data_IF_591368072833
#
_entry.id   IF_591368072833
#
_cell.length_a   1.000
_cell.length_b   1.000
_cell.length_c   1.000
_cell.angle_alpha   90.00
_cell.angle_beta   90.00
_cell.angle_gamma   90.00
#
_symmetry.space_group_name_H-M   'P 1'
#
loop_
_entity.id
_entity.type
_entity.pdbx_description
1 polymer ?
#
# COMPACT_ATOMS: atom_id res chain seq x y z
N UNK A 1 6.04 -7.10 34.53
CA UNK A 1 6.42 -6.73 32.72
C UNK A 1 6.26 -5.27 32.51
N UNK A 2 6.82 -4.02 31.89
CA UNK A 2 6.49 -3.11 31.42
C UNK A 2 5.46 -3.32 30.17
N UNK A 3 4.38 -2.01 29.95
CA UNK A 3 4.02 -2.19 28.81
C UNK A 3 4.94 -2.00 27.69
N UNK A 4 4.86 -2.74 26.22
CA UNK A 4 5.49 -2.25 25.10
C UNK A 4 5.13 -1.07 24.48
N UNK A 5 5.75 0.00 24.45
CA UNK A 5 5.27 1.14 23.53
C UNK A 5 4.55 0.61 22.28
N UNK A 6 3.45 1.82 22.23
CA UNK A 6 3.05 1.18 21.12
C UNK A 6 2.75 2.33 19.69
N UNK A 7 3.14 1.65 18.76
CA UNK A 7 3.32 1.86 17.13
C UNK A 7 2.55 2.01 16.41
N UNK A 8 2.23 3.05 15.64
CA UNK A 8 0.66 3.25 14.73
C UNK A 8 1.37 3.24 13.31
N UNK A 9 1.37 2.41 12.83
CA UNK A 9 1.61 2.19 11.52
C UNK A 9 0.92 2.05 9.99
N UNK A 10 0.35 3.99 9.59
CA UNK A 10 -0.32 4.51 9.01
C UNK A 10 0.11 4.41 7.88
N UNK A 11 -1.04 3.64 6.49
CA UNK A 11 -0.97 3.58 5.27
C UNK A 11 -1.97 4.82 4.33
N UNK A 12 -0.93 4.60 2.86
CA UNK A 12 -1.98 5.50 1.87
C UNK A 12 -2.55 4.12 1.31
N UNK A 13 -3.56 4.93 0.50
CA UNK A 13 -4.33 4.70 -0.28
C UNK A 13 -5.74 4.00 -0.17
N UNK A 14 -6.93 4.20 -0.86
CA UNK A 14 -8.17 4.26 -0.71
C UNK A 14 -8.59 2.36 -0.93
N UNK A 15 -7.67 1.71 -1.97
CA UNK A 15 -8.41 0.10 -2.56
C UNK A 15 -6.93 -0.62 -2.09
N UNK A 16 -5.78 -0.37 -2.50
CA UNK A 16 -4.48 -0.79 -2.91
C UNK A 16 -4.31 -1.72 -1.31
N UNK A 17 -3.12 -2.95 -1.70
CA UNK A 17 -2.40 -3.61 -0.79
C UNK A 17 -1.32 -3.15 -0.36
N UNK A 18 -0.27 -2.27 -1.56
CA UNK A 18 1.14 -1.78 -1.65
C UNK A 18 1.64 -1.34 0.14
N UNK A 19 0.79 -0.27 0.23
CA UNK A 19 1.61 0.32 1.32
C UNK A 19 1.02 -0.87 2.77
N UNK A 20 0.16 -1.41 2.38
CA UNK A 20 -0.56 -2.16 3.57
C UNK A 20 0.69 -3.58 3.64
N UNK A 21 0.54 -4.04 2.83
CA UNK A 21 1.60 -5.26 3.12
C UNK A 21 3.20 -4.93 3.69
N UNK A 22 3.93 -3.52 3.23
CA UNK A 22 4.78 -3.46 3.57
C UNK A 22 4.68 -2.76 5.31
N UNK A 23 3.42 -2.11 5.12
CA UNK A 23 3.33 -1.83 6.84
C UNK A 23 3.23 -2.96 7.57
N UNK A 24 2.63 -3.98 7.10
CA UNK A 24 2.26 -5.29 7.80
C UNK A 24 3.37 -6.52 8.02
N UNK A 25 4.49 -6.43 7.02
CA UNK A 25 6.10 -6.89 7.27
C UNK A 25 6.12 -6.31 8.16
N UNK A 26 6.39 -5.14 8.55
CA UNK A 26 6.95 -3.94 9.55
C UNK A 26 6.33 -4.72 10.97
N UNK A 27 4.73 -4.30 10.76
CA UNK A 27 4.08 -4.73 12.00
C UNK A 27 4.61 -6.07 12.46
N UNK A 28 4.56 -7.18 12.08
CA UNK A 28 4.70 -8.56 12.17
C UNK A 28 6.19 -9.00 12.72
N UNK A 29 7.24 -7.86 12.09
CA UNK A 29 8.52 -7.98 13.01
C UNK A 29 8.90 -6.79 13.91
N UNK A 30 8.37 -5.87 14.32
CA UNK A 30 7.57 -5.23 15.89
C UNK A 30 7.18 -5.94 16.77
N UNK A 31 6.29 -7.36 16.33
CA UNK A 31 6.33 -8.14 17.38
C UNK A 31 7.43 -8.49 18.24
N UNK A 32 6.90 -8.29 20.24
CA UNK A 32 7.78 -8.26 21.20
C UNK A 32 8.79 -7.23 21.34
N UNK A 33 8.59 -5.96 20.39
CA UNK A 33 9.48 -4.94 20.48
C UNK A 33 8.91 -3.80 21.03
N UNK A 34 7.38 -3.71 20.33
CA UNK A 34 6.58 -2.66 20.71
C UNK A 34 5.24 -3.54 20.05
N UNK A 35 3.92 -2.75 20.44
CA UNK A 35 2.92 -3.28 19.98
C UNK A 35 2.32 -2.44 18.90
N UNK A 36 2.36 -3.24 17.60
CA UNK A 36 1.86 -2.27 16.63
C UNK A 36 0.58 -2.38 16.49
N UNK A 37 -0.24 -1.23 15.61
CA UNK A 37 -1.64 -0.76 15.47
C UNK A 37 -1.57 -0.14 14.57
N UNK A 38 -2.22 -1.00 13.28
CA UNK A 38 -2.22 -0.55 11.32
C UNK A 38 -3.91 0.06 11.57
N UNK A 39 -3.33 1.32 11.22
CA UNK A 39 -3.99 2.66 10.85
C UNK A 39 -4.36 2.70 9.07
N UNK A 40 -4.52 2.50 8.34
CA UNK A 40 -5.26 2.32 7.24
C UNK A 40 -6.15 2.96 6.49
N UNK A 41 -6.03 3.65 4.95
CA UNK A 41 -6.90 4.39 3.65
C UNK A 41 -7.67 3.28 3.31
N UNK A 42 -6.96 1.80 3.67
CA UNK A 42 -7.15 1.39 1.97
C UNK A 42 -8.42 0.06 2.72
N UNK A 43 -9.60 -0.34 1.76
CA UNK A 43 -10.59 -0.96 2.11
C UNK A 43 -9.82 -2.62 2.51
N UNK A 44 -8.74 -2.71 1.79
CA UNK A 44 -7.77 -4.13 2.24
C UNK A 44 -7.53 -4.09 3.61
N UNK A 45 -7.22 -3.44 4.28
CA UNK A 45 -7.00 -3.60 5.57
C UNK A 45 -7.68 -4.46 6.75
N UNK A 46 -8.96 -5.01 6.40
CA UNK A 46 -9.56 -6.35 6.88
C UNK A 46 -8.67 -7.96 6.27
N UNK A 47 -7.39 -7.43 5.58
CA UNK A 47 -6.56 -8.75 5.38
C UNK A 47 -5.54 -8.68 6.37
N UNK A 48 -5.12 -7.79 6.84
CA UNK A 48 -4.20 -8.14 7.90
C UNK A 48 -4.56 -8.09 9.00
N UNK A 49 -6.15 -7.95 9.19
CA UNK A 49 -6.98 -8.50 10.72
C UNK A 49 -6.73 -10.15 10.57
N UNK A 50 -6.93 -10.57 9.64
CA UNK A 50 -7.47 -11.78 9.84
C UNK A 50 -5.92 -12.54 9.37
N UNK A 51 -5.03 -11.59 9.53
CA UNK A 51 -3.32 -12.01 9.92
C UNK A 51 -2.95 -11.80 11.31
N UNK A 52 -3.77 -11.53 12.52
CA UNK A 52 -3.65 -10.92 13.61
C UNK A 52 -3.29 -9.62 13.78
N UNK A 53 -2.91 -8.87 13.18
CA UNK A 53 -3.14 -7.27 13.23
C UNK A 53 -3.83 -6.57 13.98
N UNK A 54 -3.75 -5.59 14.66
CA UNK A 54 -4.97 -4.76 15.68
C UNK A 54 -4.90 -3.70 14.47
N UNK A 55 -6.22 -3.44 13.51
CA UNK A 55 -6.05 -2.47 12.49
C UNK A 55 -7.45 -1.34 12.85
N UNK A 56 -7.26 -0.20 12.24
CA UNK A 56 -8.41 0.93 12.50
C UNK A 56 -8.35 0.93 10.51
N UNK A 57 -9.84 1.00 10.40
CA UNK A 57 -9.73 1.41 8.76
C UNK A 57 -10.53 2.63 9.04
N UNK A 58 -10.11 3.88 7.92
CA UNK A 58 -10.17 5.37 7.73
C UNK A 58 -10.90 5.70 6.67
N UNK A 59 -11.35 5.94 6.33
CA UNK A 59 -12.00 6.23 4.85
C UNK A 59 -11.08 7.13 3.87
N UNK A 60 -10.42 6.95 2.69
CA UNK A 60 -9.74 7.27 1.92
C UNK A 60 -10.63 8.71 1.28
N UNK A 61 -9.98 9.90 0.84
CA UNK A 61 -10.78 11.26 0.40
C UNK A 61 -11.50 10.56 -1.32
N UNK A 62 -11.00 9.33 -1.72
CA UNK A 62 -11.66 9.32 -3.05
C UNK A 62 -12.83 8.31 -2.74
N UNK A 63 -13.03 8.01 -1.48
CA UNK A 63 -14.41 8.07 -1.41
C UNK A 63 -15.22 8.99 -1.85
N UNK A 64 -15.30 10.37 -1.17
CA UNK A 64 -15.90 10.67 -2.12
C UNK A 64 -17.52 11.30 -1.24
N UNK A 65 -17.35 11.15 0.26
CA UNK A 65 -18.22 11.03 1.48
C UNK A 65 -18.26 12.51 1.83
N UNK A 66 -17.41 13.09 2.05
CA UNK A 66 -17.52 14.61 2.66
C UNK A 66 -16.60 15.13 1.52
N UNK A 67 -15.99 16.96 1.79
CA UNK A 67 -15.64 17.67 0.76
C UNK A 67 -14.16 17.40 0.94
N UNK A 68 -13.26 17.29 -0.56
CA UNK A 68 -11.84 16.74 -0.02
C UNK A 68 -11.31 17.65 1.49
N UNK A 69 -11.55 19.03 1.38
CA UNK A 69 -11.06 20.19 2.48
C UNK A 69 -11.80 19.51 3.96
N UNK A 70 -12.61 19.08 4.27
CA UNK A 70 -12.91 18.30 5.56
C UNK A 70 -12.12 17.16 5.89
N UNK A 71 -12.33 16.11 4.86
CA UNK A 71 -11.67 15.12 5.08
C UNK A 71 -10.03 15.41 6.01
N UNK A 72 -9.54 16.32 5.38
CA UNK A 72 -7.97 16.43 6.32
C UNK A 72 -7.85 17.11 7.04
N UNK A 73 -9.18 17.46 7.83
CA UNK A 73 -9.72 17.77 9.20
C UNK A 73 -10.24 16.58 9.79
N UNK A 74 -11.39 15.75 9.24
CA UNK A 74 -11.68 14.76 9.87
C UNK A 74 -10.27 13.62 9.88
N UNK A 75 -9.13 13.27 9.39
CA UNK A 75 -7.94 12.81 9.04
C UNK A 75 -7.37 13.22 10.44
N UNK A 76 -7.58 14.25 10.73
CA UNK A 76 -6.40 15.26 11.79
C UNK A 76 -7.14 14.79 13.03
N UNK A 77 -8.25 14.83 13.05
CA UNK A 77 -9.23 14.45 14.29
C UNK A 77 -8.98 12.82 14.13
N UNK A 78 -9.21 12.08 13.45
CA UNK A 78 -8.68 10.87 13.79
C UNK A 78 -7.94 10.40 14.20
N UNK A 79 -6.73 10.49 13.64
CA UNK A 79 -5.31 10.39 14.43
C UNK A 79 -5.15 10.93 15.73
N UNK A 80 -5.54 11.56 16.02
CA UNK A 80 -5.69 12.63 17.07
C UNK A 80 -6.20 11.43 18.24
N UNK A 81 -7.53 11.56 18.04
CA UNK A 81 -7.98 10.48 19.11
C UNK A 81 -7.48 8.94 19.10
N UNK A 82 -7.20 8.69 17.88
CA UNK A 82 -5.96 7.33 17.86
C UNK A 82 -4.87 7.44 19.01
N UNK A 83 -4.09 8.40 18.25
CA UNK A 83 -2.85 8.30 19.61
C UNK A 83 -3.08 8.57 20.63
N UNK A 84 -4.41 9.33 21.53
CA UNK A 84 -4.09 9.31 22.87
C UNK A 84 -4.70 8.10 23.21
N UNK A 85 -5.46 7.34 22.62
CA UNK A 85 -6.19 6.20 22.66
C UNK A 85 -5.44 5.12 22.98
N UNK A 86 -4.51 5.36 22.24
CA UNK A 86 -2.98 3.86 22.48
C UNK A 86 -2.22 4.28 22.94
N UNK A 87 -1.92 5.76 23.63
CA UNK A 87 -0.87 5.92 23.75
C UNK A 87 0.93 5.89 22.95
N UNK A 88 0.39 6.09 22.24
CA UNK A 88 1.41 5.69 21.03
C UNK A 88 2.31 6.88 21.19
N UNK A 89 3.79 5.94 20.58
CA UNK A 89 5.07 6.78 20.70
C UNK A 89 5.31 7.23 19.66
N UNK A 90 4.99 6.72 18.71
CA UNK A 90 5.30 6.74 17.28
C UNK A 90 3.91 6.91 16.31
N UNK A 91 4.34 7.37 14.80
CA UNK A 91 3.67 7.32 14.09
C UNK A 91 4.26 6.80 12.93
N UNK A 92 4.32 5.88 12.10
CA UNK A 92 4.99 5.77 10.76
C UNK A 92 3.93 5.78 9.77
N UNK A 93 4.06 6.67 8.99
CA UNK A 93 3.12 6.80 7.72
C UNK A 93 3.78 6.51 6.42
N UNK A 94 3.53 5.35 5.89
CA UNK A 94 4.23 4.63 4.50
C UNK A 94 2.70 5.45 3.64
N UNK A 95 3.13 6.10 2.37
CA UNK A 95 2.89 7.39 1.91
C UNK A 95 3.85 8.15 0.65
N UNK A 96 3.57 8.11 -0.66
CA UNK A 96 4.09 9.10 -1.77
C UNK A 96 3.70 10.51 -1.31
N UNK A 97 2.85 10.75 -0.21
CA UNK A 97 2.70 12.10 -0.04
C UNK A 97 2.05 12.16 1.32
N UNK A 98 2.89 13.12 2.21
CA UNK A 98 1.79 13.37 3.56
C UNK A 98 0.70 14.13 3.47
N UNK A 99 -0.19 14.06 3.70
CA UNK A 99 -1.59 14.55 3.58
C UNK A 99 -1.64 15.51 4.91
N UNK A 100 -2.42 16.62 4.48
CA UNK A 100 -2.34 17.91 5.40
C UNK A 100 -3.41 17.27 6.92
N UNK A 101 -4.00 16.38 6.74
CA UNK A 101 -4.46 15.97 7.91
C UNK A 101 -3.13 15.57 8.70
N UNK A 102 -2.82 14.66 8.18
CA UNK A 102 -1.93 14.03 8.65
C UNK A 102 -0.46 15.60 9.72
N UNK A 103 0.33 15.95 8.35
CA UNK A 103 0.91 16.88 9.04
C UNK A 103 0.04 18.15 10.39
N UNK A 104 -1.35 18.29 10.25
CA UNK A 104 -2.01 18.88 11.04
C UNK A 104 -1.87 17.95 12.69
N UNK A 105 -2.12 16.66 12.60
CA UNK A 105 -2.02 15.85 13.62
C UNK A 105 -0.54 16.03 14.06
N UNK A 106 0.33 16.08 13.43
CA UNK A 106 1.88 16.13 13.94
C UNK A 106 1.82 17.50 14.30
N UNK A 107 1.34 18.04 14.02
CA UNK A 107 1.76 19.80 14.84
C UNK A 107 1.23 19.71 16.35
N UNK A 108 -0.41 18.89 16.26
CA UNK A 108 -0.97 18.90 17.98
C UNK A 108 -0.54 17.57 18.47
N UNK A 109 0.62 17.06 18.08
CA UNK A 109 1.41 15.55 19.20
C UNK A 109 3.02 15.74 18.93
N UNK A 110 3.09 16.72 19.49
CA UNK A 110 4.61 17.10 19.80
C UNK A 110 5.48 15.94 20.39
N UNK A 111 4.88 15.38 21.19
CA UNK A 111 5.21 14.08 22.38
C UNK A 111 5.78 12.84 21.30
N UNK A 112 4.96 12.44 19.92
CA UNK A 112 4.56 11.33 19.26
C UNK A 112 5.78 11.81 17.78
N UNK A 113 6.42 10.70 18.09
CA UNK A 113 7.50 10.89 17.21
C UNK A 113 7.22 10.67 15.30
N UNK A 114 6.78 11.03 14.42
CA UNK A 114 6.12 11.05 13.39
C UNK A 114 6.91 10.51 12.18
N UNK A 115 7.39 9.30 11.80
CA UNK A 115 8.24 8.79 10.61
C UNK A 115 7.51 8.84 9.30
N UNK A 116 8.17 9.14 8.50
CA UNK A 116 7.48 9.39 6.74
C UNK A 116 8.46 7.85 6.34
N UNK A 117 7.78 6.75 5.75
CA UNK A 117 8.07 6.05 5.57
C UNK A 117 7.88 6.38 3.93
N UNK A 118 9.36 6.29 3.23
CA UNK A 118 9.09 6.85 1.83
C UNK A 118 9.89 6.22 0.81
N UNK A 119 9.20 5.51 -0.15
CA UNK A 119 10.04 4.80 -1.31
C UNK A 119 10.66 5.67 -2.20
N UNK A 120 12.00 5.03 -3.17
CA UNK A 120 12.40 5.78 -4.36
C UNK A 120 11.60 5.22 -5.24
N UNK A 121 12.13 5.48 -6.56
CA UNK A 121 11.92 5.32 -7.25
C UNK A 121 10.57 5.64 -8.82
N UNK A 122 10.78 7.29 -8.28
CA UNK A 122 9.79 7.59 -8.34
C UNK A 122 10.20 8.50 -10.21
N UNK A 123 8.95 8.68 -10.61
CA UNK A 123 9.42 9.33 -12.16
C UNK A 123 9.83 10.22 -12.48
N UNK A 124 10.60 10.29 -13.00
CA UNK A 124 11.32 12.02 -13.31
C UNK A 124 10.80 12.67 -13.51
N UNK A 125 10.57 14.11 -12.10
CA UNK A 125 9.73 15.47 -12.17
C UNK A 125 8.62 15.05 -11.69
N UNK A 126 8.38 14.17 -11.40
CA UNK A 126 6.90 13.94 -10.37
C UNK A 126 6.77 14.36 -9.02
N UNK A 127 5.73 14.61 -8.46
CA UNK A 127 5.70 14.64 -6.98
C UNK A 127 6.49 15.31 -5.87
N UNK A 128 7.61 16.29 -6.41
CA UNK A 128 8.45 16.88 -6.08
C UNK A 128 7.92 17.98 -5.19
N UNK A 129 6.58 18.45 -5.00
CA UNK A 129 6.41 19.04 -3.60
C UNK A 129 5.89 18.73 -2.59
N UNK A 130 5.76 17.20 -2.59
CA UNK A 130 5.77 16.19 -1.62
C UNK A 130 6.75 16.75 -0.51
N UNK A 131 7.73 16.37 -1.60
CA UNK A 131 9.11 16.48 -0.78
C UNK A 131 9.42 17.82 0.52
N UNK A 132 8.57 18.73 0.05
CA UNK A 132 8.30 19.94 0.92
C UNK A 132 8.28 19.50 2.61
N UNK A 133 7.35 17.68 2.54
CA UNK A 133 6.61 17.67 4.03
C UNK A 133 7.90 17.15 4.60
N UNK A 134 9.03 17.15 4.45
CA UNK A 134 10.24 16.27 4.88
C UNK A 134 10.37 16.77 6.59
N UNK A 135 10.50 18.28 6.77
CA UNK A 135 11.25 18.66 7.64
C UNK A 135 9.96 18.89 8.90
N UNK A 136 8.75 18.10 8.92
CA UNK A 136 7.70 17.68 9.37
C UNK A 136 7.67 16.46 10.25
N UNK A 137 8.76 15.69 9.72
CA UNK A 137 9.09 14.21 9.92
C UNK A 137 10.62 14.16 10.93
N UNK A 138 10.21 13.37 12.30
CA UNK A 138 11.65 13.12 13.06
C UNK A 138 12.31 12.28 12.24
N UNK A 139 12.26 11.35 11.04
CA UNK A 139 12.97 10.59 10.76
C UNK A 139 12.13 10.17 9.62
N UNK A 140 12.84 10.52 7.76
CA UNK A 140 12.56 9.53 7.13
C UNK A 140 13.30 8.31 6.75
N UNK A 141 12.48 7.09 6.52
CA UNK A 141 12.97 5.87 6.25
C UNK A 141 12.42 5.62 4.60
N UNK A 142 13.64 5.06 4.10
CA UNK A 142 13.66 5.21 3.12
C UNK A 142 13.36 3.34 2.21
N UNK A 143 12.67 2.53 1.91
CA UNK A 143 12.66 1.40 1.22
C UNK A 143 14.34 1.26 0.00
N UNK A 144 14.58 0.45 0.00
CA UNK A 144 15.92 0.09 -0.87
C UNK A 144 15.08 0.16 -1.89
N UNK A 145 15.60 -0.92 -3.02
CA UNK A 145 15.17 -0.64 -4.72
C UNK A 145 15.77 -1.64 -5.23
N UNK A 146 15.68 -2.64 -5.74
CA UNK A 146 16.41 -3.51 -6.35
C UNK A 146 17.25 -3.06 -8.20
N UNK A 147 16.61 -2.24 -8.14
CA UNK A 147 16.24 -1.41 -9.37
C UNK A 147 16.89 -0.10 -8.56
N UNK A 148 17.63 0.15 -7.73
CA UNK A 148 17.76 1.92 -6.80
C UNK A 148 19.04 2.37 -7.82
N UNK A 149 20.13 2.06 -8.60
CA UNK A 149 20.92 2.14 -9.30
C UNK A 149 20.53 3.10 -10.58
N UNK A 150 19.20 2.72 -10.88
CA UNK A 150 18.69 3.22 -12.14
C UNK A 150 17.57 4.74 -11.65
N UNK A 151 17.49 4.93 -10.06
CA UNK A 151 16.55 6.11 -10.40
C UNK A 151 17.14 6.98 -10.39
N UNK A 152 15.81 7.69 -11.06
CA UNK A 152 16.22 9.14 -11.80
C UNK A 152 15.16 10.18 -11.37
N UNK A 153 14.32 9.71 -10.32
CA UNK A 153 13.43 10.30 -9.46
C UNK A 153 13.80 11.42 -8.50
N UNK A 154 12.85 12.47 -8.18
CA UNK A 154 13.47 13.26 -6.91
C UNK A 154 13.99 12.96 -5.89
N UNK A 155 13.63 11.74 -5.26
CA UNK A 155 14.72 10.99 -4.06
C UNK A 155 15.94 10.40 -4.53
N UNK A 156 16.31 10.22 -5.76
CA UNK A 156 17.47 9.29 -6.03
C UNK A 156 18.63 10.04 -5.46
N UNK A 157 18.80 11.41 -5.20
CA UNK A 157 19.65 12.36 -4.98
C UNK A 157 19.65 12.95 -3.80
N UNK A 158 18.76 12.13 -2.69
CA UNK A 158 18.56 12.65 -1.40
C UNK A 158 19.24 12.14 -0.42
N UNK A 159 19.61 12.58 0.56
CA UNK A 159 20.40 11.88 1.80
C UNK A 159 20.32 12.29 2.84
N UNK A 160 18.60 12.84 3.01
CA UNK A 160 18.20 13.10 4.14
C UNK A 160 17.23 11.46 4.65
N UNK A 161 17.14 10.61 4.01
CA UNK A 161 16.56 10.11 4.55
C UNK A 161 17.46 8.27 5.28
N UNK A 162 17.59 7.41 6.15
CA UNK A 162 17.67 6.40 6.48
C UNK A 162 17.05 5.70 5.35
N UNK A 163 18.84 5.00 4.69
CA UNK A 163 17.85 3.66 3.74
C UNK A 163 18.08 2.85 4.22
N UNK A 164 17.31 1.98 3.89
CA UNK A 164 17.50 0.64 4.43
C UNK A 164 16.70 -0.70 3.54
N UNK A 165 17.41 -1.80 3.49
CA UNK A 165 16.87 -3.08 2.78
C UNK A 165 15.52 -3.04 2.00
N UNK A 166 15.17 -3.52 1.07
CA UNK A 166 13.85 -3.49 0.42
C UNK A 166 12.66 -3.85 1.66
N UNK A 167 11.62 -2.99 2.28
CA UNK A 167 10.77 -3.89 3.20
C UNK A 167 9.74 -5.14 2.10
N UNK A 168 9.60 -5.74 2.69
CA UNK A 168 8.64 -6.92 1.94
C UNK A 168 8.12 -8.16 2.85
N UNK A 169 7.05 -8.91 2.76
CA UNK A 169 6.64 -9.80 3.29
C UNK A 169 7.28 -11.39 3.53
N UNK A 170 8.32 -11.09 2.64
CA UNK A 170 9.47 -12.42 2.43
C UNK A 170 9.94 -12.68 3.66
N UNK A 171 10.27 -11.69 4.69
CA UNK A 171 11.27 -11.48 5.51
C UNK A 171 10.30 -12.27 6.79
N UNK A 172 9.36 -11.31 6.92
CA UNK A 172 7.68 -11.13 7.85
C UNK A 172 7.05 -12.66 8.48
N UNK A 173 7.26 -13.53 6.86
CA UNK A 173 6.76 -14.76 6.82
C UNK A 173 7.44 -15.74 6.25
N UNK A 174 7.55 -16.83 7.00
CA UNK A 174 8.31 -17.91 6.43
C UNK A 174 8.16 -18.38 5.35
N UNK A 175 8.30 -18.96 4.22
CA UNK A 175 8.30 -19.75 2.95
C UNK A 175 7.91 -21.21 3.37
N UNK A 176 6.73 -21.38 2.75
CA UNK A 176 6.23 -23.09 2.93
C UNK A 176 7.29 -24.06 1.87
N UNK A 177 7.48 -25.30 1.88
CA UNK A 177 7.62 -26.08 0.81
C UNK A 177 6.79 -26.16 -0.67
N UNK A 178 7.20 -26.15 -1.17
CA UNK A 178 6.96 -26.37 -2.90
C UNK A 178 5.38 -27.66 -2.65
N UNK A 179 5.75 -28.16 -1.89
CA UNK A 179 4.52 -29.57 -1.68
C UNK A 179 3.41 -29.04 -0.90
N UNK A 180 3.81 -28.22 0.75
CA UNK A 180 2.40 -27.78 1.23
C UNK A 180 2.11 -26.11 0.66
N UNK A 181 2.88 -25.38 -0.88
CA UNK A 181 2.17 -24.17 -0.90
C UNK A 181 1.45 -24.80 -2.17
N UNK A 182 1.78 -25.80 -2.89
CA UNK A 182 0.93 -26.22 -4.40
C UNK A 182 -0.30 -26.64 -3.63
N UNK A 183 -0.42 -27.64 -2.25
CA UNK A 183 -1.97 -28.09 -1.82
C UNK A 183 -2.49 -26.92 -1.03
N UNK A 184 -1.82 -25.94 -0.57
CA UNK A 184 -2.47 -25.19 0.04
C UNK A 184 -3.66 -23.65 -1.31
N UNK A 185 -2.82 -24.36 -2.63
CA UNK A 185 -3.28 -23.63 -3.24
C UNK A 185 -4.26 -24.25 -4.15
N UNK A 186 -4.65 -25.32 -4.48
CA UNK A 186 -5.12 -26.37 -5.33
C UNK A 186 -4.30 -26.36 -6.48
N UNK A 187 -3.27 -26.73 -6.42
CA UNK A 187 -2.21 -26.50 -7.49
C UNK A 187 -1.84 -28.26 -7.56
N UNK A 188 -1.67 -28.70 -8.94
CA UNK A 188 -0.48 -29.69 -9.05
C UNK A 188 0.61 -29.93 -8.77
N UNK A 189 1.67 -30.40 -7.54
CA UNK A 189 2.80 -30.26 -7.34
C UNK A 189 3.84 -30.54 -8.43
N UNK A 190 3.46 -31.79 -9.37
CA UNK A 190 3.80 -32.66 -10.06
C UNK A 190 3.94 -31.77 -11.74
N UNK A 191 3.38 -30.79 -11.45
CA UNK A 191 3.21 -29.87 -12.56
C UNK A 191 3.90 -28.07 -12.89
N UNK A 192 4.14 -27.87 -14.04
CA UNK A 192 5.20 -26.56 -13.84
C UNK A 192 4.60 -25.47 -13.96
N UNK A 193 4.25 -24.62 -12.47
CA UNK A 193 3.19 -23.88 -12.61
C UNK A 193 4.02 -22.50 -12.60
N UNK A 194 3.20 -21.48 -13.38
CA UNK A 194 2.99 -19.81 -14.07
C UNK A 194 2.48 -19.27 -12.82
N UNK A 195 3.02 -18.21 -12.36
CA UNK A 195 2.22 -17.42 -11.54
C UNK A 195 1.78 -15.79 -12.47
N UNK A 196 0.40 -15.50 -12.49
CA UNK A 196 0.62 -14.58 -13.62
C UNK A 196 -0.46 -13.33 -13.01
N UNK A 197 0.27 -12.09 -12.51
CA UNK A 197 -0.15 -11.05 -11.75
C UNK A 197 -0.23 -10.06 -12.37
N UNK A 198 -0.77 -9.22 -12.74
CA UNK A 198 -0.39 -7.78 -13.46
C UNK A 198 -1.62 -6.34 -12.65
N UNK A 199 -1.72 -6.98 -11.82
CA UNK A 199 -2.10 -5.82 -10.89
C UNK A 199 -3.92 -6.04 -11.08
N UNK A 200 -4.73 -5.42 -10.30
CA UNK A 200 -6.43 -5.10 -10.45
C UNK A 200 -7.03 -4.27 -11.62
N UNK A 201 -6.25 -3.77 -12.56
CA UNK A 201 -6.72 -3.47 -13.83
C UNK A 201 -7.83 -2.13 -13.41
N UNK A 202 -7.54 -1.00 -12.12
CA UNK A 202 -8.30 -0.19 -12.16
C UNK A 202 -7.98 0.85 -12.78
N UNK A 203 -7.02 1.14 -13.40
CA UNK A 203 -5.90 2.05 -14.26
C UNK A 203 -5.48 1.88 -15.39
N UNK A 204 -5.31 0.50 -15.73
CA UNK A 204 -4.77 0.07 -17.16
C UNK A 204 -5.36 -0.93 -17.54
N UNK A 205 -5.24 -1.72 -18.82
CA UNK A 205 -5.66 -2.46 -19.25
C UNK A 205 -4.30 -3.47 -18.79
N UNK A 206 -5.31 -4.77 -18.07
CA UNK A 206 -4.53 -5.78 -17.35
C UNK A 206 -4.59 -6.98 -17.83
N UNK A 207 -6.12 -6.75 -18.23
CA UNK A 207 -6.62 -8.28 -19.08
C UNK A 207 -5.53 -8.73 -20.35
N UNK A 208 -5.70 -7.90 -21.48
CA UNK A 208 -5.07 -8.27 -22.72
C UNK A 208 -3.67 -8.99 -22.37
N UNK A 209 -2.88 -8.19 -21.88
CA UNK A 209 -1.25 -9.03 -21.52
C UNK A 209 -1.30 -9.87 -20.78
N UNK A 210 -2.55 -10.03 -19.96
CA UNK A 210 -2.34 -11.45 -19.10
C UNK A 210 -3.14 -12.48 -19.78
N UNK A 211 -4.00 -12.12 -20.71
CA UNK A 211 -4.70 -13.62 -21.62
C UNK A 211 -3.52 -13.83 -22.31
N UNK A 212 -2.34 -12.85 -23.09
CA UNK A 212 -1.48 -13.13 -24.23
C UNK A 212 -0.59 -14.28 -22.73
N UNK A 213 -0.02 -13.62 -21.67
CA UNK A 213 0.97 -14.71 -20.94
C UNK A 213 0.04 -16.08 -20.52
N UNK A 214 -1.36 -16.33 -20.10
CA UNK A 214 -2.25 -17.46 -20.37
C UNK A 214 -1.94 -18.42 -21.21
N UNK A 215 -2.43 -17.58 -22.83
CA UNK A 215 -2.67 -18.18 -23.55
C UNK A 215 -1.10 -19.24 -24.42
N UNK A 216 -0.24 -18.22 -24.15
CA UNK A 216 1.09 -18.65 -24.24
C UNK A 216 1.68 -19.12 -23.24
N UNK A 217 1.57 -19.77 -22.30
CA UNK A 217 1.78 -20.59 -20.99
C UNK A 217 1.44 -22.19 -21.64
N UNK A 218 -0.58 -22.18 -21.83
CA UNK A 218 -0.80 -23.08 -22.08
C UNK A 218 -0.96 -23.61 -23.66
N UNK A 219 -0.29 -22.95 -24.54
CA UNK A 219 0.34 -23.39 -25.95
C UNK A 219 0.84 -25.00 -25.57
N UNK A 220 1.25 -24.99 -24.39
CA UNK A 220 2.30 -26.24 -23.94
C UNK A 220 1.27 -27.19 -23.27
N UNK A 221 1.44 -28.44 -23.43
CA UNK A 221 0.85 -29.56 -22.20
C UNK A 221 0.57 -30.04 -20.92
N UNK A 222 2.21 -28.99 -20.81
CA UNK A 222 2.32 -29.66 -19.16
C UNK A 222 2.01 -27.96 -17.94
N UNK A 223 2.11 -26.87 -18.33
CA UNK A 223 2.20 -26.00 -17.71
C UNK A 223 0.45 -25.84 -16.97
N UNK A 224 0.15 -25.62 -16.16
CA UNK A 224 -0.61 -24.92 -15.13
C UNK A 224 -0.69 -23.48 -15.02
N UNK A 225 -1.43 -22.39 -15.16
CA UNK A 225 -1.60 -21.44 -14.71
C UNK A 225 -2.09 -20.94 -13.28
N UNK A 226 -1.47 -20.06 -12.36
CA UNK A 226 -2.38 -19.10 -11.18
C UNK A 226 -2.35 -18.10 -11.88
N UNK A 227 -3.55 -17.27 -11.43
CA UNK A 227 -3.87 -15.96 -11.55
C UNK A 227 -4.39 -15.72 -10.10
N UNK A 228 -4.17 -14.34 -9.85
CA UNK A 228 -4.72 -13.81 -8.25
C UNK A 228 -5.79 -13.02 -8.45
N UNK A 229 -6.09 -12.75 -9.93
CA UNK A 229 -7.69 -12.77 -10.45
C UNK A 229 -8.01 -12.82 -11.97
N UNK A 230 -9.17 -13.85 -11.79
CA UNK A 230 -9.19 -14.52 -13.02
C UNK A 230 -9.40 -13.67 -13.98
N UNK A 231 -9.32 -12.70 -15.20
CA UNK A 231 -9.50 -12.16 -16.30
C UNK A 231 -10.92 -12.52 -16.54
N UNK A 232 -12.10 -11.68 -16.84
CA UNK A 232 -13.32 -11.94 -17.16
C UNK A 232 -13.00 -12.91 -18.57
N UNK A 233 -12.10 -12.75 -19.30
CA UNK A 233 -11.86 -13.39 -20.56
C UNK A 233 -11.58 -14.85 -20.56
N UNK A 234 -11.33 -15.51 -19.44
CA UNK A 234 -11.54 -16.93 -19.03
C UNK A 234 -12.39 -17.79 -19.75
N UNK A 235 -13.90 -16.88 -19.93
CA UNK A 235 -14.95 -17.31 -20.63
C UNK A 235 -14.34 -17.63 -22.34
N UNK A 236 -13.61 -16.68 -22.84
CA UNK A 236 -12.91 -17.33 -24.35
C UNK A 236 -11.97 -18.62 -24.00
N UNK A 237 -11.51 -18.97 -23.38
CA UNK A 237 -10.65 -20.23 -23.37
C UNK A 237 -11.37 -22.17 -23.24
N UNK A 238 -11.22 -22.74 -24.64
CA UNK A 238 -11.43 -23.86 -24.95
C UNK A 238 -11.46 -24.39 -23.65
N UNK A 239 -12.23 -25.58 -22.83
CA UNK A 239 -12.44 -26.03 -21.15
C UNK A 239 -11.01 -26.56 -21.02
N UNK A 240 -10.80 -27.68 -21.83
CA UNK A 240 -8.85 -27.72 -21.63
C UNK A 240 -8.41 -27.31 -21.09
N UNK A 241 -7.82 -26.29 -21.55
CA UNK A 241 -7.05 -24.76 -21.39
C UNK A 241 -7.81 -24.28 -20.19
N UNK A 242 -9.34 -24.01 -20.14
CA UNK A 242 -9.63 -23.38 -18.77
C UNK A 242 -9.53 -24.05 -17.46
N UNK A 243 -9.56 -25.36 -17.60
CA UNK A 243 -9.00 -26.10 -16.03
C UNK A 243 -7.56 -26.47 -15.74
N UNK A 244 -6.46 -25.53 -16.62
CA UNK A 244 -5.79 -25.64 -16.10
C UNK A 244 -5.28 -24.24 -15.60
N UNK A 245 -6.31 -23.38 -15.75
CA UNK A 245 -6.10 -21.87 -14.92
C UNK A 245 -6.99 -22.07 -13.54
N UNK A 246 -5.98 -21.57 -12.19
CA UNK A 246 -6.25 -21.92 -11.45
C UNK A 246 -6.33 -20.38 -10.77
N UNK A 247 -7.50 -19.85 -9.73
CA UNK A 247 -7.63 -18.32 -9.62
C UNK A 247 -7.51 -18.68 -8.16
N UNK A 248 -6.48 -17.65 -7.29
CA UNK A 248 -5.74 -17.43 -6.22
C UNK A 248 -7.34 -16.56 -5.32
N UNK A 249 -8.48 -16.95 -5.67
CA UNK A 249 -8.67 -15.84 -4.09
C UNK A 249 -8.52 -15.87 -3.03
N UNK A 250 -8.27 -14.67 -2.99
CA UNK A 250 -8.29 -14.40 -0.87
C UNK A 250 -6.44 -15.09 -0.48
N UNK A 251 -5.74 -15.33 -1.39
CA UNK A 251 -4.42 -15.78 -1.18
C UNK A 251 -3.66 -14.23 -0.57
N UNK A 252 -3.59 -14.17 0.78
CA UNK A 252 -2.47 -13.13 1.66
C UNK A 252 -1.71 -14.59 2.31
N UNK A 253 -0.51 -14.16 3.10
CA UNK A 253 0.54 -13.14 1.99
C UNK A 253 0.93 -14.10 1.04
N UNK A 254 0.75 -13.77 -0.33
CA UNK A 254 1.38 -14.68 -1.47
C UNK A 254 2.86 -14.86 -1.22
N UNK A 255 3.51 -14.36 -0.70
CA UNK A 255 5.11 -14.32 -0.22
C UNK A 255 5.42 -15.63 0.04
N UNK A 256 4.29 -16.57 1.12
CA UNK A 256 4.73 -17.77 1.85
C UNK A 256 4.48 -18.64 0.69
N UNK A 257 3.92 -18.99 -0.40
CA UNK A 257 3.69 -19.66 -1.48
C UNK A 257 4.39 -19.81 -2.49
N UNK A 258 5.39 -18.51 -2.31
CA UNK A 258 5.90 -18.70 -3.95
C UNK A 258 6.73 -19.16 -4.46
N UNK A 259 7.22 -20.23 -3.61
CA UNK A 259 8.16 -21.58 -3.83
C UNK A 259 7.32 -22.57 -5.21
N UNK A 260 6.48 -22.74 -5.18
CA UNK A 260 5.52 -23.27 -6.05
C UNK A 260 5.59 -23.10 -7.52
N UNK A 261 5.69 -21.95 -7.59
CA UNK A 261 5.75 -21.06 -8.64
C UNK A 261 7.18 -21.04 -10.01
N UNK A 262 7.24 -21.42 -10.56
CA UNK A 262 8.12 -21.97 -11.49
C UNK A 262 8.87 -20.58 -12.62
N UNK A 263 7.59 -19.90 -12.78
CA UNK A 263 7.56 -18.72 -13.58
C UNK A 263 6.35 -17.65 -13.44
N UNK A 264 6.79 -16.40 -12.99
CA UNK A 264 5.91 -15.29 -13.33
C UNK A 264 6.05 -14.41 -14.05
N UNK A 265 4.58 -13.50 -14.53
CA UNK A 265 4.46 -12.62 -15.17
C UNK A 265 3.68 -11.72 -14.28
N UNK A 266 4.57 -10.62 -14.04
CA UNK A 266 3.69 -9.53 -13.26
C UNK A 266 4.21 -8.00 -13.67
N UNK A 267 3.08 -6.99 -12.91
CA UNK A 267 3.62 -5.69 -12.76
C UNK A 267 4.90 -5.60 -12.34
N UNK A 268 5.63 -4.27 -12.58
CA UNK A 268 6.79 -4.26 -12.40
C UNK A 268 6.57 -3.65 -11.03
N UNK A 269 5.73 -3.71 -10.12
CA UNK A 269 5.03 -2.21 -8.92
C UNK A 269 6.48 -2.79 -8.06
N UNK A 270 6.63 -2.47 -7.11
CA UNK A 270 7.80 -2.16 -5.65
C UNK A 270 7.56 -3.82 -5.20
N UNK A 271 6.19 -4.15 -4.37
CA UNK A 271 6.45 -5.31 -3.71
C UNK A 271 6.36 -6.87 -4.73
N UNK A 272 5.85 -6.39 -5.61
CA UNK A 272 5.71 -8.01 -6.80
C UNK A 272 7.55 -8.25 -7.34
N UNK A 273 8.04 -7.18 -7.39
CA UNK A 273 9.67 -7.13 -7.64
C UNK A 273 10.23 -7.05 -6.32
N UNK A 274 10.32 -6.87 -5.30
CA UNK A 274 10.77 -7.06 -3.66
C UNK A 274 10.49 -8.49 -3.17
N UNK A 275 9.72 -9.51 -3.94
CA UNK A 275 8.77 -10.57 -3.72
C UNK A 275 9.09 -12.03 -4.52
N UNK A 276 8.64 -11.53 -5.86
CA UNK A 276 9.37 -12.52 -6.48
C UNK A 276 10.83 -13.02 -6.95
N UNK A 277 11.63 -11.74 -7.16
CA UNK A 277 12.87 -11.75 -7.33
C UNK A 277 13.74 -12.12 -6.68
N UNK A 278 13.86 -11.60 -5.01
CA UNK A 278 14.20 -12.11 -4.26
C UNK A 278 14.03 -13.56 -3.47
N UNK A 279 12.71 -14.03 -4.44
CA UNK A 279 12.59 -15.43 -3.96
C UNK A 279 13.20 -16.54 -5.18
N UNK A 280 13.45 -15.60 -5.49
CA UNK A 280 14.54 -16.28 -6.81
C UNK A 280 13.39 -16.78 -7.99
N UNK A 281 11.99 -16.55 -8.21
CA UNK A 281 11.07 -17.02 -8.98
C UNK A 281 11.57 -16.15 -10.65
N UNK A 282 11.90 -16.89 -11.77
CA UNK A 282 11.96 -16.18 -13.08
C UNK A 282 10.67 -15.53 -13.56
N UNK A 283 11.03 -14.26 -13.72
CA UNK A 283 9.99 -13.12 -14.05
C UNK A 283 10.13 -12.66 -14.90
N UNK A 284 8.72 -12.75 -15.97
CA UNK A 284 8.49 -11.44 -16.68
C UNK A 284 8.08 -9.92 -16.36
N UNK A 285 8.58 -8.78 -16.22
CA UNK A 285 8.26 -7.60 -16.21
C UNK A 285 7.31 -6.91 -16.98
N UNK A 286 6.30 -6.76 -17.22
CA UNK A 286 5.28 -6.11 -17.37
C UNK A 286 5.18 -4.37 -16.96
N UNK A 287 5.60 -3.59 -17.07
CA UNK A 287 5.41 -2.23 -16.50
C UNK A 287 4.03 -1.86 -16.65
N UNK A 288 3.65 -1.19 -15.75
CA UNK A 288 2.39 0.25 -15.45
C UNK A 288 2.88 1.22 -15.61
N UNK A 289 2.86 1.78 -17.00
CA UNK A 289 3.18 3.27 -17.31
C UNK A 289 1.88 3.98 -16.93
N UNK A 290 0.85 4.11 -16.66
CA UNK A 290 -0.33 4.85 -15.96
C UNK A 290 -0.17 5.06 -14.80
N UNK A 291 0.95 4.67 -13.88
CA UNK A 291 1.00 5.14 -12.62
C UNK A 291 1.72 6.06 -12.34
N UNK A 292 1.00 6.93 -11.18
CA UNK A 292 0.83 8.15 -11.21
C UNK A 292 2.15 8.93 -10.19
N UNK A 293 3.10 7.69 -9.58
CA UNK A 293 4.20 8.12 -9.32
C UNK A 293 5.92 7.22 -9.84
N UNK A 294 4.93 5.85 -8.90
CA UNK A 294 6.08 4.96 -9.40
C UNK A 294 6.71 4.54 -10.77
N UNK A 295 7.88 4.25 -10.95
CA UNK A 295 8.44 4.50 -12.33
C UNK A 295 8.70 3.02 -12.11
N UNK A 296 7.84 2.20 -12.68
CA UNK A 296 7.99 0.44 -13.01
C UNK A 296 8.66 0.56 -14.39
N UNK A 297 8.52 1.49 -15.69
CA UNK A 297 9.27 1.13 -17.17
C UNK A 297 10.83 1.30 -16.80
N UNK A 298 11.05 2.46 -15.83
CA UNK A 298 13.10 2.26 -15.28
C UNK A 298 13.27 1.13 -14.80
N UNK A 299 12.24 0.47 -14.16
CA UNK A 299 12.54 -0.90 -12.96
C UNK A 299 12.74 -1.42 -13.69
N UNK A 300 11.58 -1.97 -14.83
CA UNK A 300 11.42 -3.13 -16.00
C UNK A 300 12.63 -3.36 -16.88
N UNK A 301 13.20 -2.10 -17.33
CA UNK A 301 14.03 -2.32 -18.13
C UNK A 301 15.63 -2.66 -17.31
N UNK A 302 15.92 -1.80 -16.60
CA UNK A 302 17.06 -1.82 -15.70
C UNK A 302 17.61 -3.31 -15.25
N UNK A 303 16.10 -3.95 -14.38
CA UNK A 303 16.28 -5.59 -14.23
C UNK A 303 16.58 -6.42 -15.15
N UNK A 304 15.74 -6.06 -16.53
CA UNK A 304 16.22 -7.29 -17.48
C UNK A 304 17.62 -6.51 -18.27
N UNK A 305 18.21 -5.62 -18.28
CA UNK A 305 19.44 -5.25 -18.80
C UNK A 305 20.42 -6.22 -18.05
N UNK A 306 20.67 -6.05 -16.46
CA UNK A 306 20.81 -6.80 -15.33
C UNK A 306 20.76 -8.39 -15.26
N UNK A 307 19.99 -9.15 -16.42
CA UNK A 307 19.49 -10.29 -16.37
C UNK A 307 18.93 -10.88 -15.32
N UNK A 308 17.96 -10.17 -14.44
CA UNK A 308 17.19 -10.70 -12.90
C UNK A 308 16.32 -10.71 -13.97
N UNK A 309 15.29 -10.02 -14.56
CA UNK A 309 14.33 -10.71 -15.19
C UNK A 309 14.04 -10.58 -16.91
N UNK A 310 12.67 -10.81 -17.06
CA UNK A 310 12.72 -10.52 -18.87
C UNK A 310 11.55 -9.30 -18.51
N UNK A 311 12.18 -8.41 -19.68
CA UNK A 311 10.57 -7.30 -20.33
C UNK A 311 9.98 -7.37 -21.26
N UNK A 312 8.74 -6.68 -20.97
CA UNK A 312 7.64 -6.96 -21.79
C UNK A 312 6.92 -5.81 -21.80
N UNK A 313 6.52 -5.40 -23.51
CA UNK A 313 5.84 -4.06 -23.57
C UNK A 313 4.16 -4.04 -23.02
N UNK A 314 3.61 -3.35 -22.33
CA UNK A 314 2.24 -3.97 -21.60
C UNK A 314 1.27 -3.20 -22.77
N UNK A 315 1.57 -2.55 -23.68
CA UNK A 315 0.77 -2.34 -24.81
C UNK A 315 0.82 -3.08 -26.20
N UNK A 316 1.97 -4.54 -26.20
CA UNK A 316 1.82 -5.31 -27.17
C UNK A 316 2.11 -6.21 -26.40
N UNK A 317 0.41 -6.86 -27.13
CA UNK A 317 0.51 -8.76 -26.31
C UNK A 317 1.62 -9.61 -26.85
N UNK A 318 2.12 -8.94 -28.03
CA UNK A 318 3.14 -10.20 -28.57
C UNK A 318 4.09 -10.11 -28.44
N UNK A 319 4.65 -9.20 -27.51
CA UNK A 319 5.87 -8.77 -26.76
C UNK A 319 5.98 -9.66 -25.49
N UNK A 320 4.70 -9.71 -24.72
CA UNK A 320 4.49 -10.75 -23.65
C UNK A 320 4.37 -12.28 -23.76
N UNK A 321 3.58 -12.71 -24.74
CA UNK A 321 3.95 -13.91 -25.53
C UNK A 321 5.31 -14.52 -25.93
N UNK A 322 5.67 -13.95 -26.35
CA UNK A 322 7.42 -13.74 -26.92
C UNK A 322 8.35 -13.91 -25.85
N UNK A 323 7.96 -13.30 -24.86
CA UNK A 323 9.01 -13.36 -23.43
C UNK A 323 8.47 -14.51 -22.83
N UNK A 324 7.11 -15.21 -22.88
CA UNK A 324 7.01 -16.35 -22.08
C UNK A 324 7.50 -17.19 -23.13
N UNK A 325 7.47 -17.51 -23.88
CA UNK A 325 8.36 -18.58 -25.23
C UNK A 325 9.58 -18.43 -24.79
N UNK A 326 10.15 -17.67 -24.73
CA UNK A 326 11.69 -17.66 -23.85
C UNK A 326 11.73 -17.47 -22.24
N UNK A 327 10.57 -17.62 -21.58
CA UNK A 327 10.88 -18.44 -20.59
C UNK A 327 10.36 -19.43 -20.00
N UNK A 328 9.94 -19.96 -21.12
CA UNK A 328 9.33 -21.62 -21.14
C UNK A 328 10.97 -22.71 -21.79
N UNK A 329 11.85 -21.88 -21.78
CA UNK A 329 13.25 -22.46 -22.01
C UNK A 329 13.71 -22.66 -20.63
N UNK A 330 13.86 -24.34 -20.30
CA UNK A 330 14.78 -24.20 -19.37
C UNK A 330 16.04 -23.70 -18.94
N UNK A 331 16.84 -23.64 -19.48
CA UNK A 331 17.97 -22.91 -19.37
C UNK A 331 17.87 -21.33 -19.30
N UNK A 332 16.65 -20.55 -19.85
CA UNK A 332 16.54 -19.45 -20.16
C UNK A 332 15.99 -19.15 -18.12
N UNK A 333 15.25 -19.94 -17.56
CA UNK A 333 14.45 -19.57 -16.42
C UNK A 333 15.81 -19.92 -15.33
N UNK A 334 16.69 -20.92 -15.35
CA UNK A 334 17.92 -21.04 -14.43
C UNK A 334 18.65 -20.43 -14.09
N UNK A 335 19.21 -19.42 -15.73
CA UNK A 335 20.00 -18.46 -15.54
C UNK A 335 19.27 -17.16 -14.81
N UNK A 336 18.13 -16.77 -14.82
CA UNK A 336 17.20 -15.81 -14.01
C UNK A 336 17.35 -16.42 -12.78
N UNK A 337 17.17 -17.55 -12.47
CA UNK A 337 16.40 -17.92 -10.70
C UNK A 337 17.86 -17.88 -10.34
N UNK A 338 19.26 -17.77 -11.07
CA UNK A 338 20.74 -17.89 -9.79
C UNK A 338 21.08 -16.95 -10.37
N UNK A 339 20.87 -15.48 -11.25
CA UNK A 339 21.41 -14.57 -11.01
C UNK A 339 20.23 -14.01 -9.92
N UNK A 340 19.01 -14.11 -9.63
CA UNK A 340 18.23 -13.57 -8.49
C UNK A 340 18.37 -13.84 -7.23
N UNK A 341 19.13 -15.60 -7.38
CA UNK A 341 19.56 -16.16 -5.94
C UNK A 341 20.78 -15.24 -5.35
N UNK A 342 21.23 -14.86 -6.23
CA UNK A 342 22.55 -13.31 -5.82
C UNK A 342 22.43 -12.03 -5.17
N UNK A 343 21.07 -11.65 -5.14
CA UNK A 343 20.66 -11.00 -4.52
C UNK A 343 20.18 -10.87 -3.00
N UNK A 344 20.38 -10.26 -2.28
CA UNK A 344 20.59 -9.91 -0.67
C UNK A 344 18.99 -9.86 -0.30
N UNK A 345 18.93 -11.15 0.93
CA UNK A 345 17.47 -11.13 1.61
C UNK A 345 17.34 -9.47 2.23
N UNK A 346 15.66 -9.58 1.65
CA UNK A 346 15.33 -7.81 2.26
C UNK A 346 14.78 -8.21 3.44
N UNK A 347 15.79 -7.56 4.55
CA UNK A 347 15.83 -7.07 6.16
C UNK A 347 15.24 -5.90 5.83
N UNK A 348 14.59 -5.31 5.41
CA UNK A 348 14.08 -3.58 5.32
C UNK A 348 12.83 -3.93 6.17
N UNK A 349 12.09 -4.64 6.40
CA UNK A 349 11.47 -5.01 7.45
C UNK A 349 11.62 -4.60 8.89
N UNK A 350 12.56 -5.81 9.26
CA UNK A 350 13.44 -5.85 10.74
C UNK A 350 13.86 -4.24 11.01
N UNK A 351 14.75 -3.88 10.08
CA UNK A 351 15.21 -2.93 10.02
C UNK A 351 14.41 -1.60 10.60
N UNK A 352 13.62 -1.37 9.80
CA UNK A 352 12.75 -0.55 9.86
C UNK A 352 11.91 -0.47 11.70
N UNK A 353 11.69 -1.63 11.61
CA UNK A 353 10.61 -1.68 12.96
C UNK A 353 12.01 -1.83 14.04
N UNK A 354 13.15 -1.99 13.84
CA UNK A 354 14.05 -1.52 15.32
C UNK A 354 14.04 -0.19 15.13
N UNK A 355 14.21 0.81 14.19
CA UNK A 355 14.08 2.26 14.16
C UNK A 355 13.01 2.53 14.86
N UNK A 356 11.70 1.84 14.41
CA UNK A 356 10.85 2.47 14.75
C UNK A 356 10.59 2.07 16.39
N UNK A 357 11.49 0.77 16.71
CA UNK A 357 11.38 0.76 18.30
C UNK A 357 11.85 1.44 18.96
N UNK A 358 13.40 1.73 18.40
CA UNK A 358 14.32 2.74 19.34
C UNK A 358 13.83 3.85 19.39
N UNK A 359 13.27 4.37 18.68
CA UNK A 359 12.23 5.81 18.58
C UNK A 359 11.09 5.84 19.47
N UNK A 360 10.50 4.98 19.69
CA UNK A 360 9.36 5.12 20.82
C UNK A 360 10.01 4.51 21.61
N UNK A 361 10.93 4.20 22.57
CA UNK A 361 11.91 4.44 23.53
C UNK A 361 12.63 5.41 23.73
N UNK A 362 13.32 6.30 22.86
CA UNK A 362 13.88 7.45 23.22
C UNK A 362 13.55 9.24 23.18
N UNK A 363 12.14 8.39 21.95
CA UNK A 363 12.17 9.87 21.85
C UNK A 363 11.20 11.43 22.47
N UNK A 364 12.39 12.12 23.04
CA UNK A 364 11.62 13.14 23.84
C UNK A 364 10.73 14.13 23.67
N UNK A 365 10.59 14.34 21.99
CA UNK A 365 9.85 15.23 21.62
C UNK A 365 9.94 16.20 20.23
N UNK A 366 9.08 16.49 19.25
CA UNK A 366 9.72 17.24 18.25
C UNK A 366 10.14 18.71 18.47
N UNK A 367 11.00 19.04 17.66
CA UNK A 367 11.63 20.45 18.12
C UNK A 367 11.09 21.07 16.80
N UNK A 368 10.37 22.35 16.67
CA UNK A 368 9.77 22.31 15.01
C UNK A 368 10.79 23.86 14.58
N UNK A 369 11.20 24.27 13.83
CA UNK A 369 11.80 24.65 13.09
C UNK A 369 11.09 26.07 12.96
N UNK A 370 11.74 27.23 12.84
CA UNK A 370 11.29 28.69 12.40
C UNK A 370 9.78 28.78 11.24
N UNK A 371 10.67 27.72 10.29
CA UNK A 371 9.74 27.50 8.78
C UNK A 371 9.04 26.76 9.25
N UNK A 372 8.98 25.65 10.03
CA UNK A 372 7.85 24.69 10.34
C UNK A 372 6.77 25.04 10.92
N UNK A 373 7.23 26.14 11.97
CA UNK A 373 6.04 27.01 12.96
C UNK A 373 5.34 27.80 11.76
N UNK A 374 5.93 29.11 10.93
CA UNK A 374 5.38 29.45 10.28
C UNK A 374 4.41 28.68 9.41
N UNK A 375 4.49 27.78 8.91
CA UNK A 375 4.26 26.86 7.88
C UNK A 375 2.47 26.43 8.54
N UNK A 376 2.87 25.73 9.95
CA UNK A 376 2.31 24.94 10.85
C UNK A 376 0.60 26.30 11.02
N UNK A 377 1.33 27.24 11.17
CA UNK A 377 0.49 28.35 11.17
C UNK A 377 -0.68 28.29 10.07
N UNK A 378 0.01 28.49 8.94
CA UNK A 378 -0.41 28.87 7.61
C UNK A 378 -1.38 27.73 7.14
N UNK A 379 -0.80 26.26 7.26
CA UNK A 379 -1.59 25.00 7.50
C UNK A 379 -2.89 25.03 8.53
N UNK A 380 -3.42 25.98 9.32
CA UNK A 380 -4.00 26.44 10.70
C UNK A 380 -4.92 27.35 10.13
N UNK A 381 -4.45 28.27 9.55
CA UNK A 381 -5.07 29.25 9.20
C UNK A 381 -5.77 29.19 7.99
N UNK A 382 -5.24 28.29 6.78
CA UNK A 382 -6.12 27.84 5.27
C UNK A 382 -7.17 26.90 6.27
N UNK A 383 -7.05 26.26 6.74
CA UNK A 383 -8.08 24.85 7.18
C UNK A 383 -8.82 26.13 8.36
N UNK A 384 -9.15 27.20 8.73
CA UNK A 384 -9.94 28.02 9.28
C UNK A 384 -10.57 28.18 8.21
N UNK A 385 -9.86 29.17 7.76
CA UNK A 385 -10.46 30.06 5.84
C UNK A 385 -11.29 29.09 5.44
N UNK A 386 -10.87 27.91 5.66
CA UNK A 386 -11.77 26.81 4.70
C UNK A 386 -13.21 26.35 5.12
N UNK A 387 -12.70 26.21 6.65
CA UNK A 387 -14.36 25.84 7.22
C UNK A 387 -15.03 27.21 6.80
N UNK A 388 -14.71 28.67 7.32
CA UNK A 388 -15.83 29.57 6.97
C UNK A 388 -16.46 29.83 5.66
N UNK A 389 -15.69 29.78 4.46
CA UNK A 389 -15.65 29.90 3.24
C UNK A 389 -15.90 28.59 2.90
N UNK A 390 -16.51 27.51 3.74
CA UNK A 390 -17.13 26.61 2.63
C UNK A 390 -17.16 25.89 1.45
N UNK A 391 -17.38 25.07 1.36
CA UNK A 391 -17.08 24.26 -0.25
C UNK A 391 -17.06 25.18 -1.27
N UNK A 392 -18.34 26.09 -1.60
CA UNK A 392 -18.71 26.60 -2.29
C UNK A 392 -17.65 28.13 -2.99
N UNK A 393 -17.51 28.42 -1.72
CA UNK A 393 -16.12 29.65 -1.89
C UNK A 393 -14.84 29.06 -2.15
N UNK A 394 -14.51 28.04 -1.13
CA UNK A 394 -13.46 27.37 -1.61
C UNK A 394 -13.03 27.00 -2.90
N UNK A 395 -14.27 26.61 -3.87
CA UNK A 395 -14.18 26.33 -5.10
C UNK A 395 -14.41 27.30 -6.38
N UNK A 396 -14.61 28.62 -5.61
CA UNK A 396 -14.97 29.87 -6.19
C UNK A 396 -13.02 30.34 -6.01
N UNK A 397 -12.51 30.49 -4.91
CA UNK A 397 -11.37 30.87 -4.90
C UNK A 397 -10.24 29.74 -5.32
N UNK A 398 -10.54 28.70 -5.79
CA UNK A 398 -9.70 27.99 -6.07
C UNK A 398 -9.85 28.37 -8.22
N UNK A 399 -11.19 28.52 -8.56
CA UNK A 399 -11.37 28.76 -9.87
C UNK A 399 -10.35 30.28 -10.04
N UNK A 400 -10.74 31.47 -9.28
CA UNK A 400 -9.93 32.18 -8.95
C UNK A 400 -8.94 32.28 -9.62
N UNK A 401 -7.90 31.09 -8.59
CA UNK A 401 -6.67 30.61 -8.73
C UNK A 401 -6.02 30.38 -10.04
N UNK A 402 -6.87 29.83 -10.97
CA UNK A 402 -6.96 28.80 -12.08
C UNK A 402 -7.08 27.56 -11.77
N UNK A 403 -7.28 27.27 -10.50
CA UNK A 403 -7.01 25.74 -10.08
C UNK A 403 -8.60 24.56 -10.30
N UNK A 404 -8.25 23.75 -10.94
CA UNK A 404 -9.38 23.07 -10.96
C UNK A 404 -10.34 22.54 -9.80
N UNK A 405 -11.14 22.34 -9.33
CA UNK A 405 -12.12 22.07 -8.68
C UNK A 405 -11.49 20.76 -7.93
N UNK A 406 -11.38 20.33 -6.87
CA UNK A 406 -11.47 19.24 -6.01
C UNK A 406 -12.28 18.26 -5.80
N UNK A 407 -12.24 17.28 -6.71
CA UNK A 407 -13.20 15.99 -7.08
C UNK A 407 -14.04 15.57 -5.29
N UNK A 408 -15.54 15.47 -5.48
CA UNK A 408 -16.02 14.84 -4.34
C UNK A 408 -17.05 16.07 -3.82
N UNK A 409 -17.96 15.78 -3.29
CA UNK A 409 -18.90 16.79 -3.30
C UNK A 409 -19.14 17.71 -2.18
N UNK A 410 -20.06 19.25 -2.43
CA UNK A 410 -19.44 20.40 -2.15
C UNK A 410 -19.83 20.43 -0.70
N UNK A 411 -20.77 19.57 -0.25
CA UNK A 411 -21.52 19.48 1.34
C UNK A 411 -21.37 17.84 1.44
N UNK A 412 -21.47 17.48 3.12
CA UNK A 412 -20.96 16.37 2.73
C UNK A 412 -22.25 15.34 3.08
N UNK A 413 -22.33 14.14 2.79
CA UNK A 413 -23.11 13.26 2.53
C UNK A 413 -24.07 13.35 3.89
N UNK A 414 -25.85 13.84 3.85
CA UNK A 414 -26.44 12.81 4.42
C UNK A 414 -26.86 11.66 4.81
N UNK A 415 -26.14 11.02 5.51
CA UNK A 415 -26.46 9.20 5.69
C UNK A 415 -25.94 8.99 6.70
N UNK A 416 -26.60 7.81 7.24
CA UNK A 416 -26.24 7.43 8.35
C UNK A 416 -25.08 6.17 8.39
N UNK A 417 -23.93 6.73 8.76
CA UNK A 417 -22.56 5.80 8.60
C UNK A 417 -23.16 4.18 8.91
N UNK A 418 -22.41 3.56 8.55
CA UNK A 418 -22.18 2.13 9.47
C UNK A 418 -21.08 2.25 10.34
N UNK A 419 -21.27 1.92 12.10
CA UNK A 419 -20.38 2.15 12.80
C UNK A 419 -20.67 0.87 13.07
N UNK A 420 -18.76 0.17 13.16
CA UNK A 420 -18.83 -1.06 13.34
C UNK A 420 -17.19 -1.47 13.83
N UNK A 421 -16.70 -2.66 14.53
CA UNK A 421 -15.85 -2.88 15.01
C UNK A 421 -15.12 -3.91 14.06
N UNK A 422 -15.83 -4.41 13.10
CA UNK A 422 -15.47 -5.75 12.33
C UNK A 422 -15.05 -5.03 10.93
N UNK A 423 -13.99 -5.40 10.48
CA UNK A 423 -13.30 -5.20 9.07
C UNK A 423 -14.11 -6.15 7.72
N UNK A 424 -15.48 -5.63 7.55
CA UNK A 424 -16.20 -6.81 7.17
C UNK A 424 -15.81 -6.43 5.44
N UNK A 425 -15.25 -7.23 4.57
CA UNK A 425 -15.44 -6.89 3.00
C UNK A 425 -16.64 -6.01 2.41
N UNK A 426 -17.37 -6.54 2.51
CA UNK A 426 -18.59 -6.08 2.31
C UNK A 426 -19.12 -4.91 2.46
N UNK A 427 -18.77 -4.81 4.06
CA UNK A 427 -18.89 -3.26 4.70
C UNK A 427 -18.11 -2.30 3.84
N UNK A 428 -16.79 -2.77 3.88
CA UNK A 428 -15.60 -1.11 3.58
C UNK A 428 -16.14 -1.02 1.96
N UNK A 429 -16.65 -1.97 1.09
CA UNK A 429 -17.01 -1.95 -0.21
C UNK A 429 -18.20 -1.05 -0.71
N UNK A 430 -18.64 -0.91 0.51
CA UNK A 430 -20.60 -0.92 0.02
C UNK A 430 -20.64 0.12 -0.24
N UNK A 431 -21.37 1.45 -0.31
CA UNK A 431 -21.49 2.66 -0.98
C UNK A 431 -22.24 3.61 0.43
N UNK A 432 -22.35 3.20 1.03
CA UNK A 432 -22.38 4.08 2.67
C UNK A 432 -21.29 4.32 3.51
N UNK A 433 -20.92 5.67 4.24
CA UNK A 433 -19.91 5.74 5.11
C UNK A 433 -19.65 4.99 6.35
N UNK A 434 -18.76 4.47 5.93
CA UNK A 434 -18.15 3.85 7.42
C UNK A 434 -16.98 4.25 8.66
N UNK A 435 -17.40 4.25 9.54
CA UNK A 435 -16.94 4.52 10.92
C UNK A 435 -16.49 3.45 11.38
N UNK A 436 -15.41 3.16 11.47
CA UNK A 436 -14.44 1.72 11.99
C UNK A 436 -13.86 2.62 13.43
N UNK A 437 -14.09 1.76 14.41
CA UNK A 437 -13.88 1.84 15.63
C UNK A 437 -12.89 0.60 16.15
N UNK A 438 -11.94 1.06 16.59
CA UNK A 438 -10.93 0.41 17.02
C UNK A 438 -11.48 -0.71 17.60
N UNK A 439 -11.16 -2.13 17.67
CA UNK A 439 -11.40 -3.26 18.44
C UNK A 439 -10.72 -3.08 20.27
N UNK A 440 -11.71 -3.55 20.54
CA UNK A 440 -11.15 -3.14 22.35
C UNK A 440 -11.09 -1.89 23.21
N UNK A 441 -11.14 -0.91 22.42
CA UNK A 441 -11.23 0.97 22.50
C UNK A 441 -12.39 0.85 23.37
N UNK A 442 -11.80 2.00 24.25
CA UNK A 442 -12.01 2.58 25.82
C UNK A 442 -13.62 3.27 25.30
N UNK A 443 -14.75 3.37 25.93
CA UNK A 443 -15.67 4.20 25.88
C UNK A 443 -15.91 5.42 25.40
N UNK A 444 -14.52 6.48 25.99
CA UNK A 444 -14.17 7.66 25.69
C UNK A 444 -13.80 8.03 24.24
N UNK A 445 -12.76 6.62 23.62
CA UNK A 445 -12.41 6.97 22.38
C UNK A 445 -13.57 6.71 21.31
N UNK A 446 -14.69 6.29 21.62
CA UNK A 446 -16.00 5.53 21.33
C UNK A 446 -17.15 6.53 20.88
N UNK A 447 -17.19 7.12 22.33
CA UNK A 447 -18.19 8.75 21.63
C UNK A 447 -17.62 9.86 21.53
N UNK A 448 -15.97 9.71 21.09
CA UNK A 448 -15.45 11.11 20.53
C UNK A 448 -15.61 10.39 19.36
N UNK A 449 -15.02 9.13 18.63
CA UNK A 449 -15.65 9.03 17.41
C UNK A 449 -16.55 8.94 16.77
N UNK A 450 -17.84 8.76 17.71
CA UNK A 450 -19.02 9.20 16.93
C UNK A 450 -19.44 10.33 17.47
N UNK A 451 -19.04 11.04 17.72
CA UNK A 451 -19.20 12.89 17.91
C UNK A 451 -18.91 13.54 16.72
N UNK A 452 -17.29 13.12 16.14
CA UNK A 452 -16.95 13.69 15.04
C UNK A 452 -17.55 12.75 13.62
N UNK A 453 -18.02 11.96 14.04
CA UNK A 453 -18.89 11.31 13.02
C UNK A 453 -20.34 12.52 12.54
N UNK A 454 -20.99 12.68 13.52
CA UNK A 454 -21.83 13.45 14.12
C UNK A 454 -21.44 14.77 13.11
N UNK A 455 -20.54 15.32 13.27
CA UNK A 455 -20.17 16.39 12.89
C UNK A 455 -20.28 16.52 10.91
N UNK A 456 -19.37 15.08 10.66
CA UNK A 456 -18.90 15.10 9.74
C UNK A 456 -20.16 14.71 8.19
N UNK A 457 -21.02 13.68 8.98
CA UNK A 457 -21.71 13.34 7.78
C UNK A 457 -23.16 13.86 8.29
N UNK A 458 -23.27 15.00 9.35
CA UNK A 458 -24.51 15.83 9.40
C UNK A 458 -25.61 14.76 10.09
N UNK A 459 -25.18 13.46 10.27
CA UNK A 459 -26.16 12.49 11.10
C UNK A 459 -26.19 12.41 12.57
N UNK A 460 -27.48 12.20 13.13
CA UNK A 460 -27.78 12.34 14.84
C UNK A 460 -28.50 10.73 14.55
N UNK A 461 -28.13 9.77 15.79
CA UNK A 461 -28.81 8.98 15.97
C UNK A 461 -30.33 9.67 16.27
N UNK A 462 -31.20 8.13 16.34
CA UNK A 462 -32.57 8.57 16.83
C UNK A 462 -32.38 8.51 18.77
N UNK A 463 -32.70 10.00 18.76
CA UNK A 463 -32.95 9.19 20.72
C UNK A 463 -33.73 7.94 20.94
N UNK A 464 -33.22 7.29 22.12
CA UNK A 464 -34.57 6.12 22.29
C UNK A 464 -35.59 6.96 22.80
N UNK A 465 -36.51 6.34 22.26
CA UNK A 465 -37.77 7.30 22.61
C UNK A 465 -37.97 6.70 23.92
N UNK A 466 -38.54 8.07 25.30
CA UNK A 466 -38.24 7.89 26.79
C UNK A 466 -39.20 6.29 27.31
#
# INVERSE_FOLDING_TARGET
MSELPRVVLATSNGTGMGHLARQAAVAHLLAGRAEPIVFSLSQAVHVVQRHGLRAEYCPSHHRNWMPHLMWHSYLSARLSLLLRETRARVLAFDGVAPYLGLLRARAAHPDVAFVWIRRGMWRPGVNRRALNARPFFDLVVEPGDVAGAADLGATARLTDATRVSPVSMLEAQPPLSRAEAAAALGLDPDRPTALVTLGAGSINDTVTPAMAAITAFLDTDDWQVAVTRAPLARAGLPSHLADRVHELANVYPLARYLATFDAAVSAAGYNAVHELLLAGVPTILVPNTATATDDQRTRARSLADAGLALYADETQPASVADAVRELLDPTTRGALAEACRTLPFPTGASETAELLARLADGFTGHRPTSRERLRSLDLTARATAMRILGPRGTAAVRRALGRLPAPGPSRPLRVAPVITDQLEPRVLNGDRPVEHLLPGSSSLYRTRRLALAYEVYDWRPAQPTP
#
